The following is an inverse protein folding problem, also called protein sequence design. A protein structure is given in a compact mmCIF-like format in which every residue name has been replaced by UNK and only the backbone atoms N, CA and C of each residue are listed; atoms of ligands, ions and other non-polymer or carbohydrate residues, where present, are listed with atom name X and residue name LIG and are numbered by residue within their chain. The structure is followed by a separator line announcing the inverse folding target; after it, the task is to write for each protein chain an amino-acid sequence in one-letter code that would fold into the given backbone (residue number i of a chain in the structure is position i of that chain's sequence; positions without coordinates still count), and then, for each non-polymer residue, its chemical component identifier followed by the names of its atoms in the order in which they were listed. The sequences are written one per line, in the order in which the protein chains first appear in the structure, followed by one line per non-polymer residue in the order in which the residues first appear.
data_IF_720226064471
#
_entry.id   IF_720226064471
#
_cell.length_a   1.000
_cell.length_b   1.000
_cell.length_c   1.000
_cell.angle_alpha   90.00
_cell.angle_beta   90.00
_cell.angle_gamma   90.00
#
_symmetry.space_group_name_H-M   'P 1'
#
loop_
_entity.id
_entity.type
_entity.pdbx_description
1 polymer ?
#
# COMPACT_ATOMS: atom_id res chain seq x y z
N UNK A 1 -14.09 9.49 -24.66
CA UNK A 1 -13.02 8.35 -24.57
C UNK A 1 -13.18 7.98 -23.01
N UNK A 2 -13.92 6.19 -22.90
CA UNK A 2 -14.12 5.74 -21.86
C UNK A 2 -13.15 5.58 -21.29
N UNK A 3 -12.74 6.14 -20.09
CA UNK A 3 -11.89 5.15 -18.83
C UNK A 3 -12.10 4.18 -19.46
N UNK A 4 -11.22 2.87 -19.03
CA UNK A 4 -11.32 1.80 -19.02
C UNK A 4 -11.04 1.58 -17.63
N UNK A 5 -12.05 1.49 -17.15
CA UNK A 5 -12.22 1.27 -15.29
C UNK A 5 -12.35 -0.24 -15.30
N UNK A 6 -10.83 -0.82 -15.13
CA UNK A 6 -10.45 -1.91 -15.43
C UNK A 6 -10.90 -1.89 -13.35
N UNK A 7 -12.27 -2.85 -13.01
CA UNK A 7 -12.30 -2.80 -11.88
C UNK A 7 -10.76 -3.29 -11.02
N UNK A 8 -10.89 -2.78 -9.82
CA UNK A 8 -9.73 -2.88 -8.63
C UNK A 8 -11.07 -4.26 -7.89
N UNK A 9 -10.08 -5.39 -8.04
CA UNK A 9 -10.97 -6.58 -7.58
C UNK A 9 -10.12 -6.26 -5.80
N UNK A 10 -11.24 -5.06 -5.36
CA UNK A 10 -10.87 -4.90 -3.74
C UNK A 10 -11.43 -6.18 -3.05
N UNK A 11 -11.05 -6.91 -2.45
CA UNK A 11 -11.65 -7.82 -1.30
C UNK A 11 -11.49 -7.09 -0.14
N UNK A 12 -12.97 -7.93 0.84
CA UNK A 12 -12.90 -7.37 2.09
C UNK A 12 -12.23 -8.26 3.13
N UNK A 13 -11.24 -8.60 3.55
CA UNK A 13 -11.51 -9.92 4.57
C UNK A 13 -10.94 -9.24 5.91
N UNK A 14 -12.75 -10.18 6.70
CA UNK A 14 -12.87 -10.10 7.58
C UNK A 14 -12.37 -10.63 8.75
N UNK A 15 -12.06 -9.51 9.71
CA UNK A 15 -11.45 -11.06 10.89
C UNK A 15 -12.41 -11.48 11.90
N UNK A 16 -12.21 -12.91 11.84
CA UNK A 16 -13.32 -13.83 12.84
C UNK A 16 -13.29 -12.93 14.19
N UNK A 17 -14.56 -13.81 14.53
CA UNK A 17 -15.14 -12.52 16.11
C UNK A 17 -16.03 -11.21 16.17
N UNK A 18 -14.97 -10.53 15.24
CA UNK A 18 -15.39 -9.53 14.64
C UNK A 18 -16.56 -8.31 13.78
N UNK A 19 -17.17 -7.74 13.44
CA UNK A 19 -17.67 -7.29 12.41
C UNK A 19 -16.48 -6.17 11.50
N UNK A 20 -15.66 -6.31 12.04
CA UNK A 20 -14.32 -6.13 11.26
C UNK A 20 -13.79 -6.53 10.18
N UNK A 21 -13.19 -5.22 9.33
CA UNK A 21 -12.34 -5.72 7.92
C UNK A 21 -11.36 -5.18 7.66
N UNK A 22 -10.26 -5.50 6.66
CA UNK A 22 -9.48 -4.91 5.70
C UNK A 22 -9.89 -5.00 4.35
N UNK A 23 -10.46 -3.90 3.89
CA UNK A 23 -10.30 -3.57 2.65
C UNK A 23 -8.74 -3.97 2.21
N UNK A 24 -8.65 -5.22 1.15
CA UNK A 24 -7.27 -5.59 0.69
C UNK A 24 -7.32 -5.08 -1.40
N UNK A 25 -6.71 -4.33 -1.72
CA UNK A 25 -6.74 -4.18 -3.28
C UNK A 25 -5.53 -5.43 -3.75
N UNK A 26 -6.32 -6.37 -5.05
CA UNK A 26 -5.10 -6.64 -5.43
C UNK A 26 -4.35 -5.71 -6.72
N UNK A 27 -3.37 -6.44 -6.29
CA UNK A 27 -2.07 -5.36 -6.97
C UNK A 27 -1.74 -6.58 -8.38
N UNK A 28 -1.52 -5.97 -9.48
CA UNK A 28 -1.17 -7.49 -10.69
C UNK A 28 0.28 -6.86 -10.67
N UNK A 29 1.10 -8.01 -10.71
CA UNK A 29 2.22 -7.71 -10.71
C UNK A 29 2.83 -7.45 -11.74
N UNK A 30 4.09 -7.08 -12.17
CA UNK A 30 4.76 -6.34 -13.60
C UNK A 30 6.19 -6.28 -13.23
N UNK A 31 7.09 -5.66 -14.08
CA UNK A 31 8.36 -5.27 -14.34
C UNK A 31 8.33 -4.23 -13.77
N UNK A 32 8.96 -3.40 -12.87
CA UNK A 32 9.25 -2.08 -11.98
C UNK A 32 10.67 -1.70 -11.78
N UNK A 33 10.81 -0.48 -12.19
CA UNK A 33 12.08 -0.07 -12.28
C UNK A 33 12.21 1.29 -11.28
N UNK A 34 13.48 0.50 -10.25
CA UNK A 34 13.69 1.49 -8.92
C UNK A 34 14.76 1.71 -8.89
N UNK A 35 14.54 3.22 -9.28
CA UNK A 35 15.81 3.68 -9.66
C UNK A 35 16.84 3.30 -11.19
N UNK A 36 18.14 2.21 -10.92
CA UNK A 36 19.45 1.85 -11.95
C UNK A 36 18.66 0.77 -12.09
N UNK A 37 17.80 -0.12 -11.41
CA UNK A 37 17.53 -1.52 -10.63
C UNK A 37 15.82 -2.00 -11.70
N UNK A 38 15.80 -2.86 -12.36
CA UNK A 38 15.04 -3.67 -12.61
C UNK A 38 13.96 -4.78 -11.62
N UNK A 39 12.77 -4.69 -11.25
CA UNK A 39 12.44 -5.36 -9.89
C UNK A 39 11.56 -6.16 -10.82
N UNK A 40 11.22 -7.79 -10.71
CA UNK A 40 9.72 -8.10 -11.03
C UNK A 40 9.02 -8.11 -9.97
N UNK A 41 7.80 -7.56 -9.58
CA UNK A 41 6.92 -7.39 -8.44
C UNK A 41 6.35 -8.81 -9.12
N UNK A 42 5.69 -9.61 -8.16
CA UNK A 42 4.93 -10.70 -8.00
C UNK A 42 3.25 -9.92 -8.16
N UNK A 43 2.26 -10.45 -8.71
CA UNK A 43 1.10 -10.28 -8.08
C UNK A 43 0.86 -10.16 -6.71
N UNK A 44 -0.14 -9.35 -6.16
CA UNK A 44 0.10 -9.43 -4.51
C UNK A 44 -1.05 -8.53 -3.90
N UNK A 45 -1.78 -8.49 -2.76
CA UNK A 45 -2.53 -8.04 -1.98
C UNK A 45 -2.48 -6.71 -1.00
N UNK A 46 -2.60 -5.78 -1.21
CA UNK A 46 -2.25 -5.06 -0.46
C UNK A 46 -3.95 -3.89 0.86
N UNK A 47 -3.30 -4.04 1.71
CA UNK A 47 -4.39 -3.48 2.59
C UNK A 47 -5.05 -1.58 2.21
N UNK A 48 -5.68 -1.54 1.48
CA UNK A 48 -5.99 -0.22 1.13
C UNK A 48 -5.88 1.20 1.68
N UNK A 49 -6.08 0.43 3.34
CA UNK A 49 -5.60 2.06 4.68
C UNK A 49 -4.99 0.95 4.95
N UNK A 50 -3.57 1.99 6.20
CA UNK A 50 -3.12 1.57 7.31
C UNK A 50 -4.60 1.42 8.18
N UNK A 51 -3.30 -0.21 8.89
CA UNK A 51 -3.82 -0.84 10.02
C UNK A 51 -4.96 0.11 11.50
N UNK A 52 -6.21 0.00 11.18
CA UNK A 52 -6.95 1.37 12.09
C UNK A 52 -6.31 0.73 13.49
N UNK A 53 -6.61 1.73 15.01
CA UNK A 53 -6.52 1.60 16.12
C UNK A 53 -7.90 0.18 16.43
N UNK A 54 -8.67 0.08 15.80
CA UNK A 54 -10.06 -0.72 16.20
C UNK A 54 -9.15 -2.01 15.32
N UNK A 55 -8.98 -2.03 14.54
CA UNK A 55 -8.17 -3.62 13.82
C UNK A 55 -7.26 -4.27 15.22
N UNK A 56 -6.04 -3.20 15.49
CA UNK A 56 -5.06 -3.52 16.47
C UNK A 56 -5.94 -3.97 17.25
N UNK A 57 -6.87 -3.18 18.48
CA UNK A 57 -6.87 -3.47 19.66
C UNK A 57 -7.79 -4.73 19.05
N UNK A 58 -8.41 -5.20 17.88
CA UNK A 58 -9.47 -6.85 18.36
C UNK A 58 -8.72 -7.49 18.18
N UNK A 59 -6.99 -7.40 17.37
CA UNK A 59 -6.21 -8.75 17.80
C UNK A 59 -5.33 -8.73 18.65
N UNK A 60 -4.70 -7.71 18.85
CA UNK A 60 -4.06 -7.80 20.37
C UNK A 60 -4.10 -7.70 21.58
N UNK A 61 -5.88 -7.07 21.66
CA UNK A 61 -6.30 -6.94 23.08
C UNK A 61 -5.78 -5.09 23.59
N UNK A 62 -4.90 -4.60 22.83
CA UNK A 62 -4.52 -3.23 23.46
C UNK A 62 -4.99 -2.36 22.53
N UNK A 63 -4.05 -1.16 22.79
CA UNK A 63 -4.39 0.21 22.43
C UNK A 63 -2.65 0.96 21.98
N UNK A 64 -1.65 1.11 21.69
CA UNK A 64 -0.83 1.65 22.53
C UNK A 64 -0.75 3.13 22.04
N UNK A 65 -1.53 3.66 20.82
CA UNK A 65 -1.92 4.93 20.72
C UNK A 65 -2.19 5.98 21.50
N UNK A 66 -1.39 6.89 21.24
CA UNK A 66 -1.44 8.11 21.55
C UNK A 66 -2.86 9.25 21.83
N UNK A 67 -2.81 8.87 20.33
CA UNK A 67 -3.82 9.86 19.73
C UNK A 67 -5.59 8.80 19.84
N UNK A 68 -6.10 8.59 20.66
CA UNK A 68 -6.73 7.45 20.39
C UNK A 68 -8.54 7.46 19.82
N UNK A 69 -8.61 7.28 18.81
CA UNK A 69 -9.56 7.55 17.75
C UNK A 69 -9.93 5.76 16.59
N UNK A 70 -10.62 5.03 17.14
CA UNK A 70 -11.11 3.65 16.74
C UNK A 70 -10.52 3.43 14.94
N UNK A 71 -11.09 4.44 14.57
CA UNK A 71 -11.22 4.85 13.02
C UNK A 71 -9.23 5.44 12.17
N UNK A 72 -8.27 5.86 13.30
CA UNK A 72 -7.32 6.14 13.25
C UNK A 72 -5.99 5.20 13.09
N UNK A 73 -4.82 5.27 12.14
CA UNK A 73 -4.17 4.56 12.31
C UNK A 73 -3.47 3.88 13.69
N UNK A 74 -3.09 3.36 13.75
CA UNK A 74 -2.29 2.69 14.99
C UNK A 74 -1.16 3.19 14.72
N UNK A 75 -0.46 4.03 16.06
CA UNK A 75 0.79 4.25 16.18
C UNK A 75 1.16 4.22 17.63
N UNK A 76 2.54 4.48 17.59
CA UNK A 76 3.47 3.82 19.16
C UNK A 76 3.85 2.25 19.28
N UNK A 77 3.49 1.69 17.93
CA UNK A 77 3.73 0.03 17.94
C UNK A 77 5.15 -0.10 17.91
N UNK A 78 6.05 -1.18 18.07
CA UNK A 78 7.22 -1.48 17.88
C UNK A 78 7.39 -2.52 16.76
N UNK A 79 8.79 -2.89 15.85
CA UNK A 79 8.49 -3.73 15.37
C UNK A 79 8.03 -5.02 15.79
N UNK A 80 8.53 -5.62 16.53
CA UNK A 80 8.43 -6.50 17.81
C UNK A 80 6.55 -6.45 17.57
N UNK A 81 6.39 -5.21 18.42
CA UNK A 81 4.55 -5.70 17.87
C UNK A 81 3.57 -5.95 16.81
N UNK A 82 4.43 -5.56 15.47
CA UNK A 82 3.88 -5.40 14.37
C UNK A 82 4.01 -6.98 14.14
N UNK A 83 5.24 -7.71 14.12
CA UNK A 83 5.50 -9.24 14.04
C UNK A 83 4.43 -9.98 14.72
N UNK A 84 4.57 -9.56 15.98
CA UNK A 84 3.30 -10.23 17.05
C UNK A 84 1.82 -10.46 16.83
N UNK A 85 1.77 -9.08 16.07
CA UNK A 85 -0.09 -8.45 15.51
C UNK A 85 -0.20 -9.41 14.51
N UNK A 86 0.95 -9.56 13.41
CA UNK A 86 0.41 -10.53 12.19
C UNK A 86 0.71 -12.03 12.71
N UNK A 87 1.43 -12.52 13.19
CA UNK A 87 1.43 -13.83 13.63
C UNK A 87 -0.12 -13.74 14.25
N UNK A 88 -0.75 -13.28 15.31
CA UNK A 88 -1.56 -13.26 15.79
C UNK A 88 -2.89 -13.20 14.82
N UNK A 89 -3.07 -12.31 13.73
CA UNK A 89 -4.23 -12.66 12.63
C UNK A 89 -3.69 -13.40 11.58
N UNK A 90 -2.57 -13.68 11.04
CA UNK A 90 -2.30 -15.43 10.68
C UNK A 90 -3.13 -16.48 11.39
N UNK A 91 -2.83 -16.70 12.33
CA UNK A 91 -3.31 -17.57 13.12
C UNK A 91 -4.65 -17.69 13.53
N UNK A 92 -5.49 -16.06 13.40
CA UNK A 92 -6.73 -16.40 13.29
C UNK A 92 -7.49 -16.55 12.37
N UNK A 93 -6.80 -15.61 11.21
CA UNK A 93 -7.60 -15.56 9.78
C UNK A 93 -7.26 -16.81 9.11
N UNK A 94 -6.18 -17.78 9.24
CA UNK A 94 -5.59 -18.71 8.38
C UNK A 94 -5.22 -18.55 7.34
N UNK A 95 -4.84 -17.21 7.54
CA UNK A 95 -3.80 -16.32 5.88
C UNK A 95 -2.87 -16.14 6.14
N UNK A 96 -2.28 -15.95 5.50
CA UNK A 96 -1.10 -15.16 5.77
C UNK A 96 -0.23 -13.76 5.16
N UNK A 97 -0.51 -12.77 6.39
CA UNK A 97 -0.26 -11.43 6.09
C UNK A 97 1.10 -11.56 6.09
N UNK A 98 1.91 -10.32 5.84
CA UNK A 98 2.99 -9.76 5.43
C UNK A 98 3.30 -8.18 5.77
N UNK A 99 4.08 -7.86 6.11
CA UNK A 99 4.62 -6.11 5.57
C UNK A 99 5.26 -6.43 4.10
N UNK A 100 4.88 -5.13 3.42
CA UNK A 100 5.22 -5.00 1.97
C UNK A 100 6.93 -4.87 2.23
N UNK A 101 7.22 -5.75 1.22
CA UNK A 101 8.87 -4.85 0.87
C UNK A 101 8.89 -3.67 0.24
N UNK A 102 9.69 -3.07 0.20
CA UNK A 102 10.06 -1.57 -0.01
C UNK A 102 9.72 -1.70 -1.68
N UNK A 103 10.36 -2.73 -2.38
CA UNK A 103 9.70 -2.56 -3.69
C UNK A 103 8.40 -2.64 -4.33
N UNK A 104 7.64 -3.55 -2.73
CA UNK A 104 6.08 -3.66 -3.52
C UNK A 104 5.28 -2.27 -2.58
N UNK A 105 6.18 -1.92 -1.82
CA UNK A 105 5.26 -0.47 -1.71
C UNK A 105 5.63 0.61 -2.58
N UNK A 106 6.56 0.75 -3.36
CA UNK A 106 7.17 1.99 -4.23
C UNK A 106 6.39 1.33 -5.14
N UNK A 107 6.23 0.41 -5.54
CA UNK A 107 5.39 0.31 -6.94
C UNK A 107 3.82 0.83 -6.46
N UNK A 108 3.35 0.17 -5.67
CA UNK A 108 2.14 1.03 -5.61
C UNK A 108 1.69 1.95 -5.33
N UNK A 109 2.57 2.99 -4.66
CA UNK A 109 2.93 4.38 -4.65
C UNK A 109 2.69 5.39 -5.48
N UNK A 110 3.75 4.57 -6.42
CA UNK A 110 4.11 4.75 -8.42
C UNK A 110 2.63 4.68 -8.89
N UNK A 111 1.61 4.01 -8.77
CA UNK A 111 0.51 3.54 -9.04
C UNK A 111 0.20 1.90 -10.14
N UNK A 112 1.22 1.30 -9.62
CA UNK A 112 1.24 0.06 -10.08
C UNK A 112 1.86 0.33 -11.54
N UNK A 113 1.45 -0.65 -12.28
CA UNK A 113 1.28 -1.20 -13.84
C UNK A 113 0.25 -0.06 -14.56
N UNK A 114 0.01 0.73 -14.01
CA UNK A 114 -1.03 1.60 -14.60
C UNK A 114 0.04 2.90 -15.01
N UNK A 115 1.21 3.19 -14.09
CA UNK A 115 2.53 4.01 -14.45
C UNK A 115 3.12 3.58 -16.02
N UNK A 116 3.06 2.56 -16.40
CA UNK A 116 3.58 2.25 -17.71
C UNK A 116 2.50 2.35 -18.71
N UNK A 117 1.23 2.46 -18.77
CA UNK A 117 0.31 2.69 -19.92
C UNK A 117 0.02 4.09 -19.50
N UNK A 118 0.93 5.27 -19.20
CA UNK A 118 0.86 6.50 -19.60
C UNK A 118 1.76 6.62 -20.21
N UNK A 119 1.74 6.91 -21.74
CA UNK A 119 3.02 7.17 -22.75
C UNK A 119 3.64 8.81 -22.22
N UNK A 120 4.83 7.98 -21.13
CA UNK A 120 5.73 9.24 -21.29
C UNK A 120 6.84 9.30 -22.45
N UNK A 121 6.17 10.26 -23.09
CA UNK A 121 7.20 10.26 -24.27
C UNK A 121 8.76 10.11 -23.75
N UNK A 122 9.38 9.31 -23.37
CA UNK A 122 10.61 9.19 -23.42
C UNK A 122 11.36 9.73 -24.41
N UNK A 123 11.89 11.28 -24.49
CA UNK A 123 12.41 11.96 -24.70
C UNK A 123 14.00 11.80 -24.17
N UNK A 124 14.61 10.57 -25.09
CA UNK A 124 15.75 10.97 -25.17
C UNK A 124 16.53 12.06 -25.94
N UNK A 125 16.91 13.24 -25.48
CA UNK A 125 18.14 14.18 -25.99
C UNK A 125 18.23 15.04 -24.71
N UNK A 126 19.20 15.24 -23.96
CA UNK A 126 19.91 16.92 -23.74
C UNK A 126 19.99 17.36 -24.31
N UNK A 127 19.35 18.73 -24.24
CA UNK A 127 20.00 19.96 -24.21
C UNK A 127 18.56 20.90 -24.46
N UNK A 128 18.25 21.47 -23.54
CA UNK A 128 17.56 22.98 -23.31
C UNK A 128 16.65 23.04 -22.61
N UNK A 129 16.55 23.45 -20.84
CA UNK A 129 15.30 23.64 -20.10
C UNK A 129 14.61 24.84 -20.55
N UNK A 130 13.66 24.69 -21.30
CA UNK A 130 12.50 25.56 -21.22
C UNK A 130 11.02 25.28 -20.25
N UNK A 131 11.83 25.98 -19.43
CA UNK A 131 10.59 26.60 -18.26
C UNK A 131 9.24 25.56 -18.00
N UNK A 132 8.95 24.66 -18.54
CA UNK A 132 7.16 24.01 -18.23
C UNK A 132 7.60 22.73 -17.89
N UNK A 133 7.95 22.42 -16.95
CA UNK A 133 7.51 20.62 -16.54
C UNK A 133 6.15 20.96 -15.89
N UNK A 134 5.32 20.44 -16.34
CA UNK A 134 4.03 20.02 -15.72
C UNK A 134 4.17 18.88 -14.51
N UNK A 135 4.64 19.45 -13.32
CA UNK A 135 4.77 18.41 -12.19
C UNK A 135 2.97 17.94 -12.12
N UNK A 136 3.16 16.97 -11.97
CA UNK A 136 1.96 15.52 -11.15
C UNK A 136 2.01 15.87 -10.42
N UNK A 137 1.61 16.74 -9.41
CA UNK A 137 1.44 17.31 -7.94
C UNK A 137 0.56 16.32 -7.51
N UNK A 138 1.14 15.21 -6.82
CA UNK A 138 1.08 14.20 -6.30
C UNK A 138 1.72 15.10 -4.92
N UNK A 139 0.58 15.59 -4.28
CA UNK A 139 0.84 15.44 -3.18
C UNK A 139 1.97 14.94 -1.93
N UNK A 140 2.73 15.88 -1.20
CA UNK A 140 3.79 14.46 -0.92
C UNK A 140 3.15 13.84 0.41
N UNK A 141 4.13 12.58 0.45
CA UNK A 141 3.18 11.84 1.33
C UNK A 141 4.03 12.22 2.91
N UNK A 142 2.74 12.20 3.81
CA UNK A 142 3.01 13.05 5.26
C UNK A 142 3.82 12.70 6.14
N UNK A 143 5.47 12.06 5.62
CA UNK A 143 6.38 11.71 6.65
C UNK A 143 7.76 12.09 6.73
N UNK A 144 8.21 13.21 6.02
CA UNK A 144 9.49 13.77 6.25
C UNK A 144 8.94 14.89 7.03
#
# INVERSE_FOLDING_TARGET
MSAIDYPQESYRDRIPDTDLFFEMIHIAGGPFQMGNQRAQIPSFSLGKYPVTQALWQAVMGDNPSSFQDPNRPVEQVSWIDVQTFLKKLNTRTGKTYRLPSEAEWEYVAQGGHRSQDLPIPVETNSTKWDGTVKTATARPNPWD
#
